data_IF_606063533308
#
_entry.id   IF_606063533308
#
_cell.length_a   1.000
_cell.length_b   1.000
_cell.length_c   1.000
_cell.angle_alpha   90.00
_cell.angle_beta   90.00
_cell.angle_gamma   90.00
#
_symmetry.space_group_name_H-M   'P 1'
#
loop_
_entity.id
_entity.type
_entity.pdbx_description
1 polymer ?
#
# COMPACT_ATOMS: atom_id res chain seq x y z
N UNK A 1 -17.83 -13.65 -30.03
CA UNK A 1 -18.78 -12.89 -31.11
C UNK A 1 -18.11 -12.52 -31.79
N UNK A 2 -17.27 -12.23 -32.51
CA UNK A 2 -17.11 -12.51 -34.72
C UNK A 2 -18.39 -12.70 -34.82
N UNK A 3 -19.05 -13.58 -34.29
CA UNK A 3 -20.59 -14.65 -35.59
C UNK A 3 -21.37 -13.38 -36.18
N UNK A 4 -21.72 -12.33 -35.10
CA UNK A 4 -22.62 -11.36 -35.65
C UNK A 4 -22.28 -10.12 -36.90
N UNK A 5 -20.91 -10.15 -36.82
CA UNK A 5 -20.80 -9.32 -37.89
C UNK A 5 -20.19 -10.14 -38.92
N UNK A 6 -19.91 -11.29 -38.68
CA UNK A 6 -19.50 -12.20 -39.65
C UNK A 6 -21.08 -12.66 -40.57
N UNK A 7 -22.42 -13.31 -39.58
CA UNK A 7 -23.62 -13.76 -39.83
C UNK A 7 -23.89 -12.06 -40.67
N UNK A 8 -23.79 -11.35 -40.51
CA UNK A 8 -24.62 -10.15 -41.16
C UNK A 8 -23.54 -10.34 -42.52
N UNK A 9 -22.40 -10.14 -42.73
CA UNK A 9 -21.61 -10.53 -44.18
C UNK A 9 -22.22 -11.46 -45.01
N UNK A 10 -22.42 -12.78 -44.40
CA UNK A 10 -22.69 -14.08 -45.31
C UNK A 10 -24.59 -13.43 -45.40
N UNK A 11 -24.67 -13.27 -44.73
CA UNK A 11 -26.42 -12.74 -44.97
C UNK A 11 -26.74 -11.80 -46.08
N UNK A 12 -26.08 -10.73 -46.23
CA UNK A 12 -25.59 -9.31 -46.97
C UNK A 12 -25.03 -10.28 -48.62
N UNK A 13 -23.99 -11.51 -48.18
CA UNK A 13 -23.18 -11.78 -49.28
C UNK A 13 -24.29 -13.29 -50.45
N UNK A 14 -24.46 -13.56 -49.13
CA UNK A 14 -26.22 -14.12 -49.86
C UNK A 14 -27.15 -14.16 -50.61
N UNK A 15 -27.93 -12.80 -49.75
CA UNK A 15 -28.68 -12.07 -50.68
C UNK A 15 -28.55 -11.43 -51.93
N UNK A 16 -26.96 -10.76 -52.00
CA UNK A 16 -26.37 -10.68 -53.48
C UNK A 16 -26.14 -11.93 -54.51
N UNK A 17 -26.03 -12.72 -54.01
CA UNK A 17 -25.41 -13.81 -54.88
C UNK A 17 -27.17 -14.83 -55.34
N UNK A 18 -27.74 -14.52 -54.26
CA UNK A 18 -29.61 -14.97 -55.23
C UNK A 18 -30.43 -13.66 -55.87
N UNK A 19 -29.83 -12.27 -55.23
CA UNK A 19 -30.60 -11.48 -56.29
C UNK A 19 -32.10 -11.33 -55.48
N UNK A 20 -31.81 -11.66 -53.91
CA UNK A 20 -33.01 -11.65 -53.41
C UNK A 20 -32.88 -10.96 -52.33
N UNK A 21 -33.88 -9.59 -52.34
CA UNK A 21 -33.61 -8.46 -51.34
C UNK A 21 -34.07 -9.09 -49.76
N UNK A 22 -35.14 -9.92 -49.49
CA UNK A 22 -35.88 -10.17 -48.24
C UNK A 22 -34.30 -11.06 -47.75
N UNK A 23 -33.37 -11.61 -48.18
CA UNK A 23 -32.37 -12.52 -47.74
C UNK A 23 -31.65 -10.91 -47.33
N UNK A 24 -30.68 -10.02 -47.72
CA UNK A 24 -30.07 -9.34 -47.45
C UNK A 24 -30.88 -8.62 -46.73
N UNK A 25 -31.95 -7.82 -45.98
CA UNK A 25 -32.72 -7.89 -45.44
C UNK A 25 -32.46 -8.15 -44.39
N UNK A 26 -32.35 -9.67 -43.89
CA UNK A 26 -31.72 -10.31 -42.91
C UNK A 26 -30.46 -9.86 -42.25
N UNK A 27 -29.84 -9.84 -42.58
CA UNK A 27 -28.18 -8.65 -42.53
C UNK A 27 -28.61 -8.10 -41.25
N UNK A 28 -29.65 -6.73 -41.48
CA UNK A 28 -29.86 -5.89 -40.96
C UNK A 28 -30.33 -6.59 -39.10
N UNK A 29 -30.92 -7.43 -39.22
CA UNK A 29 -31.26 -8.04 -37.68
C UNK A 29 -29.60 -8.20 -36.78
N UNK A 30 -29.14 -8.65 -37.59
CA UNK A 30 -27.34 -9.11 -36.53
C UNK A 30 -26.79 -7.82 -36.71
N UNK A 31 -26.97 -6.69 -37.69
CA UNK A 31 -26.04 -5.49 -37.41
C UNK A 31 -26.93 -4.85 -36.07
N UNK A 32 -28.12 -4.73 -36.48
CA UNK A 32 -28.66 -3.79 -34.92
C UNK A 32 -28.72 -4.90 -33.62
N UNK A 33 -28.24 -5.56 -33.78
CA UNK A 33 -27.97 -6.36 -32.42
C UNK A 33 -26.60 -6.29 -31.91
N UNK A 34 -25.73 -5.75 -33.34
CA UNK A 34 -23.81 -5.53 -33.00
C UNK A 34 -24.02 -3.89 -32.41
N UNK A 35 -24.94 -3.30 -33.22
CA UNK A 35 -25.15 -1.70 -32.54
C UNK A 35 -25.39 -1.14 -31.35
N UNK A 36 -26.60 -2.35 -31.05
CA UNK A 36 -27.38 -1.96 -29.86
C UNK A 36 -26.26 -2.99 -28.34
N UNK A 37 -25.29 -3.97 -28.65
CA UNK A 37 -24.36 -4.38 -27.46
C UNK A 37 -23.20 -3.53 -27.83
N UNK A 38 -23.08 -2.90 -28.91
CA UNK A 38 -21.52 -2.02 -29.08
C UNK A 38 -21.93 -0.74 -28.12
N UNK A 39 -23.45 -0.14 -27.75
CA UNK A 39 -23.86 1.12 -27.19
C UNK A 39 -23.43 1.16 -25.60
N UNK A 40 -23.49 -0.54 -25.50
CA UNK A 40 -23.84 -1.09 -23.66
C UNK A 40 -22.46 -0.81 -23.22
N UNK A 41 -22.26 0.05 -22.03
CA UNK A 41 -21.23 -0.31 -21.13
C UNK A 41 -20.76 -1.24 -20.35
N UNK A 42 -19.34 -1.36 -20.36
CA UNK A 42 -19.18 -2.59 -19.64
C UNK A 42 -19.44 -2.88 -18.19
N UNK A 43 -19.86 -3.91 -17.70
CA UNK A 43 -20.35 -3.93 -16.19
C UNK A 43 -19.39 -3.29 -15.12
N UNK A 44 -19.68 -2.80 -14.34
CA UNK A 44 -18.93 -1.96 -12.76
C UNK A 44 -19.17 -3.39 -12.37
N UNK A 45 -17.98 -3.15 -11.39
CA UNK A 45 -17.55 -4.54 -10.65
C UNK A 45 -16.44 -4.01 -9.69
N UNK A 46 -16.55 -4.48 -8.36
CA UNK A 46 -15.76 -4.36 -7.35
C UNK A 46 -14.70 -5.69 -7.25
N UNK A 47 -13.53 -6.00 -6.88
CA UNK A 47 -12.42 -7.25 -6.64
C UNK A 47 -12.03 -6.93 -5.26
N UNK A 48 -12.17 -7.98 -4.52
CA UNK A 48 -11.18 -8.50 -3.59
C UNK A 48 -10.81 -9.60 -3.74
N UNK A 49 -9.93 -9.95 -3.06
CA UNK A 49 -8.54 -11.22 -3.49
C UNK A 49 -8.30 -11.38 -1.39
N UNK A 50 -8.86 -12.80 -1.38
CA UNK A 50 -8.73 -12.99 0.18
C UNK A 50 -8.23 -14.61 0.11
N UNK A 51 -6.95 -14.63 0.79
CA UNK A 51 -5.88 -15.64 1.18
C UNK A 51 -6.98 -16.49 2.83
N UNK A 52 -7.22 -17.61 2.15
CA UNK A 52 -7.92 -19.14 2.39
C UNK A 52 -7.19 -20.10 2.95
N UNK A 53 -6.59 -20.17 3.95
CA UNK A 53 -5.59 -21.17 3.62
C UNK A 53 -4.31 -20.99 2.98
N UNK A 54 -4.16 -22.50 2.08
CA UNK A 54 -3.28 -22.60 1.27
C UNK A 54 -3.95 -22.44 -0.59
N UNK A 55 -5.05 -21.57 -0.62
CA UNK A 55 -5.64 -21.02 -1.73
C UNK A 55 -6.40 -19.19 -1.30
N UNK A 56 -6.04 -19.19 -2.90
CA UNK A 56 -6.39 -17.75 -2.89
C UNK A 56 -7.84 -17.53 -3.56
N UNK A 57 -8.96 -17.05 -2.39
CA UNK A 57 -10.46 -16.52 -2.89
C UNK A 57 -10.43 -15.16 -3.93
N UNK A 58 -11.09 -15.12 -4.85
CA UNK A 58 -11.21 -14.06 -5.64
C UNK A 58 -12.76 -13.97 -6.07
N UNK A 59 -13.11 -12.29 -5.12
CA UNK A 59 -14.68 -12.38 -5.41
C UNK A 59 -14.80 -11.62 -6.14
N UNK A 60 -15.31 -11.34 -7.45
CA UNK A 60 -15.83 -10.95 -8.04
C UNK A 60 -17.24 -10.25 -7.84
N UNK A 61 -17.55 -8.89 -7.30
CA UNK A 61 -19.04 -8.60 -7.39
C UNK A 61 -19.13 -7.73 -8.07
N UNK A 62 -20.22 -7.61 -9.18
CA UNK A 62 -20.92 -7.43 -10.28
C UNK A 62 -22.10 -6.81 -10.51
N UNK A 63 -22.69 -5.48 -11.41
CA UNK A 63 -23.93 -4.82 -11.71
C UNK A 63 -25.25 -6.02 -12.27
N UNK A 64 -25.68 -5.13 -12.87
CA UNK A 64 -26.35 -5.64 -13.36
C UNK A 64 -26.50 -5.91 -14.94
N UNK A 65 -25.42 -5.24 -16.03
CA UNK A 65 -24.97 -5.32 -17.39
C UNK A 65 -24.35 -6.96 -17.66
N UNK A 66 -24.41 -7.07 -18.33
CA UNK A 66 -23.98 -8.46 -19.44
C UNK A 66 -22.43 -7.68 -19.53
N UNK A 67 -21.52 -8.96 -19.50
CA UNK A 67 -20.58 -8.82 -20.20
C UNK A 67 -19.14 -9.83 -19.88
N UNK A 68 -18.22 -9.96 -20.32
CA UNK A 68 -17.30 -10.53 -20.69
C UNK A 68 -16.13 -10.58 -19.91
N UNK A 69 -15.41 -11.19 -18.48
CA UNK A 69 -15.03 -11.49 -17.24
C UNK A 69 -13.52 -11.69 -18.06
N UNK A 70 -12.29 -11.13 -18.07
CA UNK A 70 -10.73 -11.80 -18.20
C UNK A 70 -10.29 -11.01 -16.60
N UNK A 71 -9.90 -12.49 -16.14
CA UNK A 71 -9.11 -12.19 -14.67
C UNK A 71 -7.69 -13.50 -15.10
N UNK A 72 -6.87 -12.38 -14.49
CA UNK A 72 -5.29 -13.46 -14.61
C UNK A 72 -4.39 -12.46 -13.74
N UNK A 73 -3.25 -12.92 -13.56
CA UNK A 73 -1.90 -12.28 -12.75
C UNK A 73 -1.63 -11.92 -13.53
N UNK A 74 -0.95 -10.82 -13.36
CA UNK A 74 0.12 -10.19 -14.46
C UNK A 74 1.26 -10.85 -14.42
N UNK A 75 2.12 -11.16 -15.04
CA UNK A 75 3.29 -12.04 -15.57
C UNK A 75 4.22 -10.69 -15.37
N UNK A 76 5.87 -11.21 -14.87
CA UNK A 76 6.98 -10.24 -15.41
C UNK A 76 7.26 -10.09 -16.57
N UNK A 77 7.90 -8.88 -16.82
CA UNK A 77 8.12 -8.25 -18.20
C UNK A 77 8.84 -8.98 -18.76
N UNK A 78 10.05 -9.76 -17.97
CA UNK A 78 10.78 -10.83 -18.53
C UNK A 78 10.51 -12.44 -18.74
N UNK A 79 8.95 -12.76 -18.52
CA UNK A 79 8.88 -14.00 -18.67
C UNK A 79 8.05 -13.76 -20.51
N UNK A 80 8.76 -15.07 -20.93
CA UNK A 80 8.22 -15.67 -22.25
C UNK A 80 6.91 -16.17 -22.52
N UNK A 81 6.27 -16.48 -21.43
CA UNK A 81 4.99 -17.32 -21.14
C UNK A 81 3.74 -16.32 -21.13
N UNK A 82 2.36 -16.51 -21.85
CA UNK A 82 1.32 -15.75 -21.31
C UNK A 82 0.25 -16.52 -20.48
N UNK A 83 0.55 -15.66 -18.91
CA UNK A 83 -0.52 -16.03 -17.58
C UNK A 83 -1.80 -16.98 -18.20
N UNK A 84 -1.95 -17.68 -17.33
CA UNK A 84 -3.47 -18.53 -17.39
C UNK A 84 -4.47 -17.14 -17.36
N UNK A 85 -5.23 -17.51 -18.25
CA UNK A 85 -6.73 -16.20 -18.36
C UNK A 85 -7.71 -17.14 -18.24
N UNK A 86 -8.60 -16.37 -17.24
CA UNK A 86 -9.76 -17.05 -17.14
C UNK A 86 -11.03 -16.31 -17.67
N UNK A 87 -11.74 -16.73 -18.78
CA UNK A 87 -12.75 -15.62 -19.43
C UNK A 87 -14.03 -16.11 -18.51
N UNK A 88 -14.81 -15.41 -18.52
CA UNK A 88 -15.89 -15.72 -17.84
C UNK A 88 -17.16 -15.34 -18.49
N UNK A 89 -18.26 -15.08 -19.02
CA UNK A 89 -19.26 -14.68 -19.37
C UNK A 89 -20.30 -14.35 -18.35
N UNK A 90 -20.58 -13.05 -18.26
CA UNK A 90 -21.42 -12.73 -17.03
C UNK A 90 -22.66 -11.88 -17.56
N UNK A 91 -23.88 -13.02 -17.41
CA UNK A 91 -25.01 -12.62 -17.91
C UNK A 91 -26.01 -11.68 -17.02
N UNK A 92 -27.17 -10.73 -17.28
CA UNK A 92 -27.84 -9.77 -17.20
C UNK A 92 -28.21 -9.57 -15.51
N UNK A 93 -27.37 -10.09 -14.46
CA UNK A 93 -28.02 -9.91 -12.98
C UNK A 93 -26.99 -9.94 -12.34
N UNK A 94 -27.10 -9.44 -11.04
CA UNK A 94 -26.14 -9.01 -9.85
C UNK A 94 -25.82 -10.44 -9.97
N UNK A 95 -24.01 -10.63 -9.89
CA UNK A 95 -23.55 -12.12 -9.43
C UNK A 95 -22.56 -11.43 -8.94
N UNK A 96 -21.74 -12.58 -8.09
CA UNK A 96 -20.96 -13.06 -6.82
C UNK A 96 -20.25 -13.86 -7.66
N UNK A 97 -18.88 -13.61 -8.30
CA UNK A 97 -18.17 -14.56 -8.84
C UNK A 97 -17.06 -14.98 -7.85
N UNK A 98 -17.01 -16.17 -7.59
CA UNK A 98 -16.05 -16.69 -6.39
C UNK A 98 -15.16 -17.78 -7.14
N UNK A 99 -13.64 -17.60 -7.25
CA UNK A 99 -12.48 -18.42 -8.15
C UNK A 99 -11.40 -18.76 -6.89
N UNK A 100 -11.79 -20.13 -6.83
CA UNK A 100 -10.34 -20.56 -5.71
C UNK A 100 -9.56 -21.05 -6.84
N UNK A 101 -7.85 -20.73 -6.21
CA UNK A 101 -7.25 -21.38 -7.17
C UNK A 101 -6.02 -21.37 -6.03
N UNK A 102 -4.84 -22.00 -6.15
CA UNK A 102 -3.55 -22.50 -5.57
C UNK A 102 -2.37 -21.77 -6.08
N UNK A 103 -1.91 -21.13 -5.14
CA UNK A 103 -0.77 -19.89 -5.58
C UNK A 103 0.25 -20.81 -5.81
N UNK A 104 1.03 -20.69 -7.08
CA UNK A 104 2.55 -20.86 -6.92
C UNK A 104 3.02 -20.22 -5.57
N UNK A 105 3.91 -21.20 -4.09
CA UNK A 105 4.30 -20.09 -3.65
C UNK A 105 5.55 -19.17 -4.12
N UNK A 106 5.22 -17.53 -4.50
CA UNK A 106 5.97 -16.71 -4.66
C UNK A 106 6.14 -15.91 -3.45
N UNK A 107 7.92 -15.64 -3.51
CA UNK A 107 7.95 -14.68 -2.30
C UNK A 107 7.17 -13.06 -2.70
N UNK A 108 6.57 -12.50 -3.90
CA UNK A 108 5.92 -11.86 -4.07
C UNK A 108 5.02 -11.99 -4.80
N UNK A 109 3.79 -11.30 -4.42
CA UNK A 109 2.34 -11.37 -5.35
C UNK A 109 2.22 -10.99 -6.11
N UNK A 110 2.25 -10.95 -7.77
CA UNK A 110 2.00 -10.27 -8.78
C UNK A 110 0.41 -9.44 -8.07
N UNK A 111 -0.03 -8.21 -8.99
CA UNK A 111 -1.07 -7.59 -9.02
C UNK A 111 -1.91 -8.36 -10.09
N UNK A 112 -3.22 -8.42 -9.21
CA UNK A 112 -4.16 -9.07 -10.19
C UNK A 112 -4.96 -8.02 -11.06
N UNK A 113 -5.22 -8.71 -12.28
CA UNK A 113 -5.92 -7.82 -13.16
C UNK A 113 -7.28 -8.46 -13.87
N UNK A 114 -8.13 -7.91 -13.60
CA UNK A 114 -9.45 -8.15 -14.19
C UNK A 114 -9.81 -7.24 -15.15
N UNK A 115 -9.87 -7.57 -16.27
CA UNK A 115 -11.06 -6.67 -17.75
C UNK A 115 -12.22 -7.02 -17.89
N UNK A 116 -13.00 -6.20 -18.14
CA UNK A 116 -14.59 -6.52 -18.21
C UNK A 116 -14.82 -5.71 -19.76
N UNK A 117 -15.20 -6.43 -20.40
CA UNK A 117 -16.29 -5.89 -21.90
C UNK A 117 -17.11 -6.20 -21.63
N UNK A 118 -17.65 -5.31 -22.77
CA UNK A 118 -18.90 -5.67 -23.05
C UNK A 118 -19.33 -6.45 -24.33
N UNK A 119 -20.30 -7.08 -23.98
CA UNK A 119 -20.93 -7.97 -25.02
C UNK A 119 -19.99 -8.61 -26.55
N UNK A 120 -19.98 -7.26 -27.20
CA UNK A 120 -18.98 -6.83 -28.50
C UNK A 120 -17.44 -6.38 -28.36
N UNK A 121 -16.78 -6.67 -27.13
CA UNK A 121 -15.58 -6.08 -27.18
C UNK A 121 -15.03 -4.78 -27.70
N UNK A 122 -16.32 -3.92 -27.68
CA UNK A 122 -16.07 -3.09 -28.23
C UNK A 122 -15.51 -1.13 -26.88
N UNK A 123 -15.98 -2.18 -26.03
CA UNK A 123 -15.95 -1.25 -24.47
C UNK A 123 -15.14 -1.98 -23.55
N UNK A 124 -14.22 -1.23 -22.89
CA UNK A 124 -13.55 -1.89 -21.96
C UNK A 124 -13.43 -1.19 -20.53
N UNK A 125 -13.72 -2.12 -19.39
CA UNK A 125 -13.00 -1.53 -18.04
C UNK A 125 -12.57 -2.52 -17.19
N UNK A 126 -10.98 -1.87 -16.76
CA UNK A 126 -9.67 -2.90 -16.09
C UNK A 126 -9.82 -2.35 -14.54
N UNK A 127 -9.34 -3.18 -13.79
CA UNK A 127 -9.16 -3.23 -12.15
C UNK A 127 -8.10 -3.66 -12.12
N UNK A 128 -6.84 -3.14 -11.47
CA UNK A 128 -5.65 -3.79 -11.09
C UNK A 128 -6.24 -4.09 -9.42
N UNK A 129 -5.75 -5.01 -9.18
CA UNK A 129 -5.79 -5.20 -7.66
C UNK A 129 -4.22 -5.38 -7.26
N UNK A 130 -3.75 -4.45 -6.83
CA UNK A 130 -2.59 -4.72 -5.90
C UNK A 130 -3.19 -4.86 -4.22
N UNK A 131 -2.70 -6.24 -3.66
CA UNK A 131 -2.69 -6.57 -2.65
C UNK A 131 -2.18 -5.38 -1.54
N UNK A 132 -2.62 -4.82 -0.86
CA UNK A 132 -2.50 -3.94 -0.06
C UNK A 132 -1.35 -4.84 0.85
N UNK A 133 -0.39 -4.36 1.23
CA UNK A 133 0.33 -4.83 2.21
C UNK A 133 -0.36 -4.78 3.62
N UNK A 134 0.28 -6.35 4.01
CA UNK A 134 -1.22 -6.32 5.35
C UNK A 134 -0.34 -5.69 6.46
N UNK A 135 -1.26 -4.58 6.61
CA UNK A 135 0.09 -3.87 7.99
C UNK A 135 0.60 -5.00 8.77
N UNK A 136 1.67 -5.19 8.71
CA UNK A 136 2.54 -5.82 9.84
C UNK A 136 1.76 -5.99 11.14
N UNK A 137 1.00 -6.78 11.52
CA UNK A 137 0.10 -7.14 13.04
C UNK A 137 1.24 -6.14 14.01
N UNK A 138 0.73 -5.03 14.33
CA UNK A 138 2.21 -4.65 15.24
C UNK A 138 2.16 -5.69 16.39
N UNK A 139 3.76 -5.83 16.34
CA UNK A 139 4.21 -6.69 17.23
C UNK A 139 3.43 -7.12 18.58
N UNK A 140 3.01 -8.40 18.47
CA UNK A 140 1.57 -8.16 19.53
C UNK A 140 2.75 -7.76 21.24
N UNK A 141 1.80 -6.79 21.69
CA UNK A 141 2.68 -6.53 22.85
C UNK A 141 3.43 -7.54 23.91
N UNK A 142 4.76 -7.68 23.43
CA UNK A 142 5.42 -8.78 23.86
C UNK A 142 4.81 -9.02 25.58
N UNK A 143 4.58 -10.41 25.68
CA UNK A 143 4.06 -10.91 26.51
C UNK A 143 4.42 -10.63 28.41
N UNK A 144 4.34 -10.47 29.03
CA UNK A 144 5.10 -9.90 30.43
C UNK A 144 5.24 -11.27 30.30
N UNK A 145 6.94 -11.29 30.12
CA UNK A 145 8.07 -12.18 30.07
C UNK A 145 8.64 -12.06 28.83
N UNK A 146 8.87 -11.06 27.64
CA UNK A 146 10.31 -10.96 27.01
C UNK A 146 11.02 -9.52 27.21
N UNK A 147 10.62 -9.47 28.71
CA UNK A 147 11.63 -8.27 29.20
C UNK A 147 12.90 -8.89 29.95
N UNK A 148 14.08 -8.21 29.42
CA UNK A 148 15.25 -8.35 30.34
C UNK A 148 15.41 -8.58 31.69
N UNK A 149 15.75 -9.82 32.54
CA UNK A 149 15.66 -9.58 33.51
C UNK A 149 16.59 -8.54 34.20
N UNK A 150 16.56 -7.88 35.32
CA UNK A 150 17.69 -6.38 35.88
C UNK A 150 18.24 -7.10 37.21
N UNK A 151 17.34 -6.93 38.13
CA UNK A 151 17.83 -7.06 39.81
C UNK A 151 16.54 -7.41 40.56
N UNK A 152 16.69 -7.85 41.47
CA UNK A 152 15.96 -8.65 42.28
C UNK A 152 16.42 -7.16 43.55
N UNK A 153 14.87 -6.71 43.98
CA UNK A 153 15.02 -5.83 45.14
C UNK A 153 13.53 -6.21 46.65
N UNK A 154 14.09 -5.32 47.16
CA UNK A 154 12.81 -5.37 48.52
C UNK A 154 11.54 -4.99 47.84
N UNK A 155 10.70 -5.50 47.82
CA UNK A 155 9.38 -5.22 47.90
C UNK A 155 8.97 -3.77 48.06
N UNK A 156 8.60 -2.73 47.80
CA UNK A 156 7.99 -1.69 48.83
C UNK A 156 6.42 -1.43 48.16
N UNK A 157 5.98 -0.91 49.07
CA UNK A 157 4.27 -0.73 48.46
C UNK A 157 3.62 0.20 47.32
N UNK A 158 3.14 -0.33 46.50
CA UNK A 158 2.68 -0.37 45.29
C UNK A 158 3.36 -0.99 44.08
N UNK A 159 4.21 -2.13 44.16
CA UNK A 159 5.35 -2.87 43.89
C UNK A 159 4.16 -3.96 43.32
N UNK A 160 3.80 -4.67 42.12
CA UNK A 160 2.95 -5.29 41.26
C UNK A 160 2.95 -6.76 41.67
N UNK A 161 2.15 -7.34 42.46
CA UNK A 161 2.45 -8.85 43.41
C UNK A 161 2.62 -9.70 42.02
N UNK A 162 2.47 -9.63 40.61
CA UNK A 162 2.72 -9.91 39.95
C UNK A 162 4.37 -10.35 39.32
N UNK A 163 4.90 -9.91 40.51
CA UNK A 163 6.60 -9.60 39.94
C UNK A 163 7.24 -10.13 41.19
N UNK A 164 6.33 -10.34 42.15
CA UNK A 164 7.25 -11.31 43.63
C UNK A 164 8.18 -12.55 43.19
N UNK A 165 9.40 -12.89 43.58
CA UNK A 165 10.18 -13.36 43.69
C UNK A 165 9.86 -14.51 44.90
N UNK A 166 8.92 -15.09 44.43
CA UNK A 166 8.00 -16.26 45.73
C UNK A 166 9.66 -17.29 45.99
N UNK A 167 10.24 -17.70 44.92
CA UNK A 167 11.46 -18.43 45.71
C UNK A 167 12.52 -17.43 46.67
N UNK A 168 12.72 -16.16 46.34
CA UNK A 168 13.38 -15.45 47.10
C UNK A 168 12.55 -15.44 48.78
N UNK A 169 11.29 -15.54 48.84
CA UNK A 169 10.62 -15.80 49.83
C UNK A 169 10.63 -16.46 50.63
N UNK A 170 10.52 -17.69 49.77
CA UNK A 170 10.68 -19.15 50.50
C UNK A 170 11.96 -19.62 51.27
N UNK A 171 13.18 -18.17 50.73
CA UNK A 171 14.42 -18.59 51.37
C UNK A 171 15.00 -17.85 52.74
N UNK A 172 14.05 -16.42 52.56
CA UNK A 172 14.44 -14.92 53.47
C UNK A 172 13.56 -14.40 53.97
N UNK A 173 12.28 -15.21 53.85
CA UNK A 173 10.84 -14.34 54.96
C UNK A 173 10.84 -13.05 54.43
N UNK A 174 11.16 -13.04 53.74
CA UNK A 174 11.01 -11.24 53.26
C UNK A 174 10.69 -11.45 51.62
N UNK A 175 10.15 -9.73 51.80
CA UNK A 175 9.34 -9.97 50.43
C UNK A 175 10.30 -9.10 49.32
N UNK A 176 10.37 -9.75 47.92
CA UNK A 176 11.35 -9.26 47.10
C UNK A 176 10.53 -9.52 45.43
N UNK A 177 10.93 -8.48 44.90
CA UNK A 177 10.32 -8.20 43.58
C UNK A 177 11.60 -8.27 42.65
N UNK A 178 11.04 -8.88 41.49
CA UNK A 178 12.37 -8.99 40.00
C UNK A 178 11.63 -8.02 39.02
N UNK A 179 12.77 -7.00 39.25
CA UNK A 179 12.84 -5.74 38.47
C UNK A 179 12.92 -6.52 36.48
N UNK A 180 12.07 -6.31 35.51
CA UNK A 180 12.42 -6.64 34.46
C UNK A 180 12.61 -5.10 33.84
N UNK A 181 13.36 -4.99 32.46
CA UNK A 181 13.46 -4.11 31.56
C UNK A 181 12.92 -4.72 30.68
N UNK A 182 11.88 -4.00 30.04
CA UNK A 182 11.35 -4.05 28.58
C UNK A 182 12.96 -3.99 27.55
N UNK A 183 12.60 -4.63 26.29
CA UNK A 183 13.62 -3.79 25.63
C UNK A 183 12.98 -2.44 25.27
N UNK A 184 14.39 -1.61 25.36
CA UNK A 184 13.67 -0.04 24.74
C UNK A 184 13.31 0.00 23.35
N UNK A 185 12.54 0.05 23.42
CA UNK A 185 11.67 0.23 22.04
C UNK A 185 12.37 1.44 21.17
N UNK A 186 13.38 1.15 20.23
CA UNK A 186 13.84 2.07 19.76
C UNK A 186 13.08 3.05 18.97
N UNK A 187 12.94 4.08 19.45
CA UNK A 187 11.97 5.77 19.07
C UNK A 187 12.62 6.19 17.66
N UNK A 188 11.12 6.23 16.83
CA UNK A 188 11.99 7.12 15.75
C UNK A 188 10.67 8.17 15.69
N UNK A 189 11.06 9.64 15.29
CA UNK A 189 10.11 11.04 15.05
C UNK A 189 10.26 10.94 13.60
N UNK A 190 9.52 10.73 12.37
CA UNK A 190 9.38 11.27 11.32
C UNK A 190 8.32 12.79 11.32
N UNK A 191 9.18 13.89 11.06
CA UNK A 191 8.96 15.19 11.03
C UNK A 191 8.42 15.23 9.78
N UNK A 192 7.04 15.57 9.15
CA UNK A 192 6.72 15.97 7.86
C UNK A 192 6.24 17.46 7.53
N UNK A 193 7.21 17.91 6.83
CA UNK A 193 7.05 19.40 6.84
C UNK A 193 5.92 19.30 4.77
N UNK A 194 4.94 18.88 4.77
CA UNK A 194 4.11 19.35 4.18
C UNK A 194 3.76 20.24 2.98
N UNK A 195 4.53 22.25 3.52
CA UNK A 195 3.74 23.36 3.13
C UNK A 195 4.43 23.09 1.80
N UNK A 196 5.31 22.53 1.07
CA UNK A 196 5.71 22.39 -0.44
C UNK A 196 5.87 20.78 -0.55
N UNK A 197 5.34 20.37 -2.29
CA UNK A 197 5.46 18.97 -2.31
C UNK A 197 4.52 18.32 -1.75
N UNK A 198 3.46 18.42 -0.93
CA UNK A 198 3.00 17.87 -0.42
C UNK A 198 2.78 15.95 -0.61
N UNK A 199 2.51 16.27 -1.71
CA UNK A 199 2.26 14.51 -2.20
C UNK A 199 3.75 13.66 -2.26
N UNK A 200 4.66 13.92 -2.65
CA UNK A 200 6.11 13.49 -2.87
C UNK A 200 6.76 13.81 -1.18
N UNK A 201 6.35 14.76 -0.68
CA UNK A 201 6.49 14.55 1.15
C UNK A 201 6.09 13.53 2.05
N UNK A 202 4.83 13.37 1.53
CA UNK A 202 3.78 12.54 2.38
C UNK A 202 4.06 11.00 1.63
N UNK A 203 4.87 11.07 0.35
CA UNK A 203 5.30 9.28 0.14
C UNK A 203 6.46 8.94 0.45
N UNK A 204 7.37 9.90 0.80
CA UNK A 204 8.96 9.84 1.27
C UNK A 204 8.51 9.79 2.76
N UNK A 205 8.17 10.18 3.60
CA UNK A 205 7.53 9.73 4.76
C UNK A 205 7.34 8.47 5.13
N UNK A 206 6.30 8.05 4.63
CA UNK A 206 5.55 6.99 4.56
C UNK A 206 6.93 5.43 4.11
N UNK A 207 7.53 5.85 3.56
CA UNK A 207 8.88 5.15 2.84
C UNK A 207 9.90 5.29 3.99
N UNK A 208 9.98 6.26 4.55
CA UNK A 208 11.10 6.53 5.35
C UNK A 208 10.88 6.04 7.08
N UNK A 209 9.29 5.72 7.53
CA UNK A 209 8.67 5.38 8.49
C UNK A 209 8.77 3.71 8.16
N UNK A 210 8.76 3.13 6.71
CA UNK A 210 9.02 1.50 6.86
C UNK A 210 10.02 0.73 6.80
N UNK A 211 11.23 1.95 6.22
CA UNK A 211 12.43 1.90 6.69
C UNK A 211 12.68 1.52 8.44
N UNK A 212 12.13 2.40 8.94
CA UNK A 212 12.47 2.57 10.42
C UNK A 212 12.08 1.62 10.94
N UNK A 213 10.08 1.14 10.97
CA UNK A 213 9.83 0.19 11.11
C UNK A 213 10.34 -1.68 11.04
N UNK A 214 11.27 -1.73 9.59
CA UNK A 214 11.65 -2.67 9.53
C UNK A 214 12.93 -3.26 10.47
N UNK A 215 13.54 -2.09 10.37
CA UNK A 215 14.78 -1.60 11.84
C UNK A 215 14.23 -2.46 13.39
N UNK A 216 12.80 -2.29 13.63
CA UNK A 216 12.70 -2.45 14.78
C UNK A 216 12.89 -1.05 16.11
N UNK A 217 12.35 0.32 14.93
CA UNK A 217 12.04 1.20 15.41
C UNK A 217 10.61 1.81 15.91
N UNK A 218 10.23 1.77 16.88
CA UNK A 218 8.82 2.55 17.02
C UNK A 218 8.38 3.80 16.24
N UNK A 219 7.93 4.09 15.24
CA UNK A 219 7.68 5.31 14.43
C UNK A 219 6.63 6.04 15.04
N UNK A 220 6.47 6.98 15.43
CA UNK A 220 5.83 8.18 15.40
C UNK A 220 5.86 9.26 14.40
N UNK A 221 4.68 9.83 14.14
CA UNK A 221 4.79 10.97 13.18
C UNK A 221 4.80 12.31 13.30
N UNK A 222 5.23 13.50 13.27
CA UNK A 222 4.71 14.96 14.01
C UNK A 222 5.02 15.57 12.63
N UNK A 223 3.51 16.28 12.70
CA UNK A 223 2.78 16.95 11.03
C UNK A 223 3.28 18.29 11.29
N UNK A 224 4.29 19.38 10.56
CA UNK A 224 4.05 20.36 10.88
C UNK A 224 2.63 21.14 10.85
N UNK A 225 2.07 22.17 11.55
CA UNK A 225 1.06 22.78 11.62
C UNK A 225 -0.62 21.63 12.05
N UNK A 226 -0.26 20.48 12.50
CA UNK A 226 -0.95 19.51 12.97
C UNK A 226 -0.32 19.23 14.60
N UNK A 227 0.93 18.60 14.51
CA UNK A 227 0.93 18.60 15.62
C UNK A 227 1.66 16.89 15.47
N UNK A 228 1.52 16.06 16.64
CA UNK A 228 2.23 14.56 16.88
C UNK A 228 0.78 13.95 16.22
N UNK A 229 0.77 13.12 15.65
CA UNK A 229 0.12 11.44 15.21
C UNK A 229 1.12 10.39 14.61
N UNK A 230 0.20 9.06 14.89
CA UNK A 230 -0.05 7.98 15.17
C UNK A 230 0.61 7.79 13.25
N UNK A 231 -0.28 8.24 12.21
CA UNK A 231 -0.15 8.38 10.92
C UNK A 231 -0.34 9.54 10.14
N UNK A 232 -0.21 10.01 9.02
CA UNK A 232 -0.23 10.91 8.55
C UNK A 232 -1.53 11.49 8.60
N UNK A 233 -2.49 12.80 8.87
CA UNK A 233 -3.30 13.24 8.56
C UNK A 233 -3.88 13.23 7.20
N UNK A 234 -4.99 13.20 6.72
CA UNK A 234 -5.84 13.10 5.40
C UNK A 234 -5.98 14.87 4.89
N UNK A 235 -6.44 15.49 6.43
CA UNK A 235 -6.38 16.95 5.78
C UNK A 235 -6.01 17.73 6.77
N UNK A 236 -5.13 18.60 7.04
CA UNK A 236 -4.54 19.88 7.41
C UNK A 236 -3.86 21.17 6.91
N UNK A 237 -3.78 22.09 7.79
CA UNK A 237 -2.80 23.39 7.10
C UNK A 237 -1.83 23.34 7.56
N UNK A 238 -0.48 22.88 6.34
CA UNK A 238 0.72 23.37 6.60
C UNK A 238 1.19 24.21 7.17
N UNK A 239 1.90 24.74 8.34
CA UNK A 239 2.48 25.66 9.27
C UNK A 239 3.82 25.23 9.56
N UNK A 240 4.90 26.42 10.31
CA UNK A 240 6.04 25.89 10.45
C UNK A 240 5.79 25.88 12.26
N UNK A 241 4.49 25.86 12.99
CA UNK A 241 4.12 26.39 14.25
C UNK A 241 4.73 24.79 14.93
N UNK A 242 5.05 24.43 15.90
CA UNK A 242 5.09 23.09 16.36
C UNK A 242 6.51 23.15 16.87
N UNK A 243 6.92 22.62 17.97
CA UNK A 243 8.21 21.74 18.52
C UNK A 243 8.23 20.57 18.11
N UNK A 244 8.57 19.31 17.50
CA UNK A 244 8.95 17.85 17.22
C UNK A 244 9.64 17.62 18.39
N UNK A 245 9.13 16.41 19.12
CA UNK A 245 9.88 16.12 20.31
C UNK A 245 11.39 15.19 19.60
N UNK A 246 12.26 14.78 20.30
CA UNK A 246 13.37 14.06 20.13
C UNK A 246 13.31 12.51 19.92
N UNK A 247 13.32 11.31 18.88
CA UNK A 247 13.48 10.64 19.64
C UNK A 247 14.93 9.75 19.30
N UNK A 248 15.15 8.91 19.64
CA UNK A 248 16.72 7.92 19.16
C UNK A 248 16.97 8.47 17.75
N UNK A 249 16.40 8.25 17.07
CA UNK A 249 16.38 8.95 15.28
C UNK A 249 15.38 9.67 15.01
N UNK A 250 15.58 10.72 14.20
CA UNK A 250 14.20 12.14 14.12
C UNK A 250 15.17 12.08 12.17
N UNK A 251 13.88 11.85 12.18
CA UNK A 251 14.00 12.21 10.50
C UNK A 251 13.06 13.32 9.73
N UNK A 252 13.42 14.05 9.35
CA UNK A 252 12.69 15.44 8.87
C UNK A 252 12.89 15.60 7.43
N UNK A 253 11.28 15.66 6.82
CA UNK A 253 10.81 15.26 5.42
C UNK A 253 10.46 16.67 5.05
N UNK A 254 10.98 17.10 3.99
CA UNK A 254 10.49 18.14 3.03
C UNK A 254 11.32 18.87 2.14
N UNK A 255 11.03 19.85 1.38
CA UNK A 255 11.11 20.23 -0.19
C UNK A 255 12.97 20.93 0.51
N UNK A 256 13.53 21.07 1.92
CA UNK A 256 14.51 22.10 2.30
C UNK A 256 14.49 23.03 1.57
N UNK A 257 14.22 23.96 1.23
CA UNK A 257 14.40 25.40 0.23
C UNK A 257 14.04 26.71 1.71
N UNK A 258 13.07 26.12 2.79
CA UNK A 258 12.72 26.73 3.84
C UNK A 258 12.76 25.80 4.90
N UNK A 259 13.45 25.79 5.93
CA UNK A 259 13.70 24.71 6.94
C UNK A 259 12.97 25.23 8.15
N UNK A 260 11.89 24.44 8.73
CA UNK A 260 11.18 25.63 10.05
C UNK A 260 11.93 25.35 11.07
N UNK A 261 12.61 24.10 11.21
CA UNK A 261 13.33 23.96 12.51
C UNK A 261 14.82 23.52 11.92
N UNK A 262 15.27 23.72 12.58
CA UNK A 262 16.78 23.17 12.65
C UNK A 262 16.79 22.40 14.05
N UNK A 263 16.65 20.98 13.90
CA UNK A 263 16.27 19.95 15.27
C UNK A 263 17.58 19.70 15.52
N UNK A 264 17.95 20.35 16.99
CA UNK A 264 19.14 19.52 17.35
C UNK A 264 19.30 18.22 18.28
N UNK A 265 18.37 17.01 17.26
CA UNK A 265 17.94 16.20 18.48
C UNK A 265 19.39 15.12 17.75
N UNK A 266 19.75 14.05 18.77
CA UNK A 266 20.76 12.63 18.38
C UNK A 266 20.70 12.24 17.27
N UNK A 267 21.11 11.94 16.81
CA UNK A 267 20.88 11.33 15.10
C UNK A 267 19.66 11.77 14.24
N UNK A 268 19.92 12.92 13.70
CA UNK A 268 19.29 13.88 12.94
C UNK A 268 19.30 13.44 11.21
N UNK A 269 18.19 13.05 10.78
CA UNK A 269 18.35 13.03 9.08
C UNK A 269 17.38 13.93 8.25
N UNK A 270 17.77 14.82 7.46
CA UNK A 270 16.76 15.76 6.88
C UNK A 270 16.61 14.97 5.21
N UNK A 271 15.33 14.46 4.43
CA UNK A 271 15.35 14.06 3.02
C UNK A 271 14.65 15.26 2.68
N UNK A 272 15.71 15.65 1.22
CA UNK A 272 15.10 16.48 0.42
C UNK A 272 14.37 16.37 -0.72
N UNK A 273 13.31 15.54 -0.55
CA UNK A 273 12.51 15.28 -1.50
C UNK A 273 12.36 15.81 -3.36
N UNK A 274 12.91 16.97 -3.03
CA UNK A 274 12.92 17.83 -4.57
C UNK A 274 14.40 17.92 -4.96
N UNK A 275 15.37 17.29 -4.12
CA UNK A 275 16.59 17.39 -4.10
C UNK A 275 16.71 15.79 -5.73
N UNK A 276 16.01 15.38 -5.50
CA UNK A 276 16.14 14.03 -6.38
C UNK A 276 16.40 14.57 -8.20
N UNK A 277 16.46 16.03 -8.50
CA UNK A 277 17.03 16.65 -9.19
C UNK A 277 18.28 17.15 -9.00
N UNK A 278 19.70 17.02 -9.71
CA UNK A 278 21.12 17.77 -9.23
C UNK A 278 21.05 19.01 -9.65
N UNK A 279 20.16 19.79 -10.38
CA UNK A 279 20.17 21.20 -10.62
C UNK A 279 20.02 21.70 -9.68
N UNK A 280 18.15 21.30 -8.92
CA UNK A 280 17.52 22.15 -7.61
C UNK A 280 18.89 21.45 -6.36
N UNK A 281 19.33 20.69 -6.03
CA UNK A 281 19.94 20.51 -5.08
C UNK A 281 21.51 21.25 -4.70
N UNK A 282 21.97 21.35 -6.55
CA UNK A 282 22.99 22.22 -6.46
C UNK A 282 22.88 24.18 -5.37
N UNK A 283 21.64 24.30 -6.06
CA UNK A 283 21.38 25.68 -5.93
C UNK A 283 20.36 25.90 -3.78
N UNK A 284 20.46 24.61 -3.67
CA UNK A 284 20.01 24.25 -2.20
C UNK A 284 21.32 24.20 -1.10
N UNK A 285 23.04 24.36 -1.54
CA UNK A 285 24.17 23.16 -1.09
C UNK A 285 23.99 24.57 0.01
N UNK A 286 23.93 25.56 0.27
CA UNK A 286 24.09 26.83 1.42
C UNK A 286 23.33 25.71 2.55
N UNK A 287 21.82 25.77 2.27
CA UNK A 287 21.12 25.24 3.96
C UNK A 287 21.85 23.55 4.11
N UNK A 288 22.41 22.66 2.77
CA UNK A 288 22.66 21.78 3.27
C UNK A 288 23.96 21.66 3.82
N UNK A 289 24.87 22.92 4.17
CA UNK A 289 25.92 23.26 4.81
C UNK A 289 25.81 23.30 6.44
N UNK A 290 25.20 23.81 6.14
CA UNK A 290 24.00 24.65 7.76
C UNK A 290 23.37 23.35 8.17
N UNK A 291 22.84 22.39 7.68
CA UNK A 291 22.41 21.43 8.46
C UNK A 291 23.27 20.55 8.72
N UNK A 292 24.45 19.96 8.04
CA UNK A 292 25.37 19.25 8.46
C UNK A 292 26.67 20.04 9.43
N UNK A 293 26.41 21.07 9.20
CA UNK A 293 27.47 22.20 10.55
C UNK A 293 26.47 22.13 12.15
N UNK A 294 24.88 21.39 11.77
CA UNK A 294 24.37 21.38 12.81
C UNK A 294 24.53 19.79 13.69
N UNK A 295 25.16 18.80 12.88
CA UNK A 295 25.57 17.96 13.22
C UNK A 295 24.26 17.00 12.05
N UNK A 296 23.41 16.91 11.16
CA UNK A 296 22.79 16.84 10.95
C UNK A 296 22.75 15.68 9.14
N UNK A 297 22.55 14.59 9.10
CA UNK A 297 22.51 14.24 7.51
C UNK A 297 21.60 14.45 6.78
N UNK A 298 22.09 14.75 5.61
CA UNK A 298 20.89 15.62 4.79
C UNK A 298 20.97 14.33 3.45
N UNK A 299 20.04 13.85 3.20
CA UNK A 299 20.00 12.78 1.87
C UNK A 299 18.88 13.43 1.19
N UNK A 300 19.02 12.66 -0.01
CA UNK A 300 18.37 13.12 -1.27
C UNK A 300 16.94 12.29 -1.70
N UNK A 301 16.73 10.89 -1.25
CA UNK A 301 16.36 10.31 -1.30
C UNK A 301 15.97 9.40 -0.18
N UNK A 302 14.90 9.02 0.66
CA UNK A 302 14.13 8.33 1.53
C UNK A 302 15.19 6.98 1.63
N UNK A 303 15.03 5.99 0.12
CA UNK A 303 15.87 5.07 0.26
C UNK A 303 17.11 4.76 0.91
N UNK A 304 17.94 6.74 0.88
CA UNK A 304 19.19 6.18 1.29
C UNK A 304 19.37 6.32 2.94
N UNK A 305 18.24 6.27 3.23
CA UNK A 305 17.93 6.09 4.82
C UNK A 305 18.46 4.26 5.36
N UNK A 306 18.11 3.49 4.78
CA UNK A 306 18.36 2.47 4.78
C UNK A 306 20.14 2.26 4.79
N UNK A 307 20.96 2.75 3.85
CA UNK A 307 22.22 3.16 4.21
C UNK A 307 22.80 4.03 4.96
N UNK A 308 22.55 4.59 5.83
CA UNK A 308 22.73 5.86 6.58
C UNK A 308 22.59 5.41 8.26
N UNK A 309 21.20 4.70 8.42
CA UNK A 309 21.22 4.09 9.78
C UNK A 309 21.88 2.83 10.03
#
# INVERSE_FOLDING_TARGET
MRPLLLTAAVLLAAGILVESTDVALLSLMPLAAYALNATLEPPRFAVSRRRVGGAVEIVVESDWRPGVFHIYESTPVESSAAPPRWRLFKPPFRRRLTLKYRLAERAEPLPLVVEVYNPVFTKRRVATYLEEPRAVAEPAPLGPGAEEFQEVRPYQPGDSMRFINWRALAKTGELYVNRYLGPEAMTAVVVVDARRLRGLVLSAAAEAAGILAERGYSVSFYVLGHGPAQAVPRSFTPSCSGSPACGDVTIYVGSLRDVCAVLRCPRTYYIDVAASNPLVAVRRLGVYRELRSAGAVVLREAKELGRAL
#
